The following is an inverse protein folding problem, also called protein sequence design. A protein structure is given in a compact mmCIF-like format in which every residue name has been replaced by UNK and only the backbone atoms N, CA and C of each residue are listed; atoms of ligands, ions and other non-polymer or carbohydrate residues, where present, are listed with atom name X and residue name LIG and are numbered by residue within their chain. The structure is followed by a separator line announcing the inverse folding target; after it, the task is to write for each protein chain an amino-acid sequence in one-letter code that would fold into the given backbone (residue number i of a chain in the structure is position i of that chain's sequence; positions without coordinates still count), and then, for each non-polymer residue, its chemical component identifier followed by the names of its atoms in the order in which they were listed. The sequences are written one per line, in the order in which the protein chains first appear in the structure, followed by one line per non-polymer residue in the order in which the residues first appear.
data_IF_379643708682
#
_entry.id   IF_379643708682
#
_cell.length_a   1.000
_cell.length_b   1.000
_cell.length_c   1.000
_cell.angle_alpha   90.00
_cell.angle_beta   90.00
_cell.angle_gamma   90.00
#
_symmetry.space_group_name_H-M   'P 1'
#
loop_
_entity.id
_entity.type
_entity.pdbx_description
1 polymer ?
#
# COMPACT_ATOMS: atom_id res chain seq x y z
N UNK A 1 33.13 -6.02 -1.95
CA UNK A 1 32.14 -4.92 -2.25
C UNK A 1 31.75 -4.91 -0.49
N UNK A 2 31.42 -5.18 0.39
CA UNK A 2 30.68 -5.09 1.47
C UNK A 2 31.73 -3.59 2.52
N UNK A 3 32.33 -2.96 2.63
CA UNK A 3 33.17 -2.28 3.07
C UNK A 3 33.11 -0.75 2.62
N UNK A 4 32.17 -0.19 1.69
CA UNK A 4 31.61 1.34 1.47
C UNK A 4 30.83 1.15 2.51
N UNK A 5 29.45 0.23 2.85
CA UNK A 5 28.30 0.82 3.48
C UNK A 5 28.87 1.32 4.93
N UNK A 6 29.78 0.59 5.22
CA UNK A 6 30.36 1.01 6.83
C UNK A 6 31.03 2.32 7.28
N UNK A 7 31.30 3.33 5.93
CA UNK A 7 31.95 4.39 6.30
C UNK A 7 30.68 5.68 5.70
N UNK A 8 29.47 5.43 5.63
CA UNK A 8 28.44 6.31 6.32
C UNK A 8 28.33 6.86 7.47
N UNK A 9 28.68 6.27 8.28
CA UNK A 9 28.57 6.30 9.79
C UNK A 9 29.65 7.54 10.30
N UNK A 10 29.56 8.85 10.04
CA UNK A 10 30.27 9.82 9.92
C UNK A 10 29.89 10.21 11.46
N UNK A 11 30.84 10.17 12.67
CA UNK A 11 30.43 10.83 13.68
C UNK A 11 30.35 12.46 13.35
N UNK A 12 29.35 13.19 14.49
CA UNK A 12 28.75 14.34 14.82
C UNK A 12 29.44 14.80 16.53
N UNK A 13 30.23 15.20 16.55
CA UNK A 13 30.64 16.32 17.57
C UNK A 13 31.71 17.11 17.68
N UNK A 14 31.24 18.13 17.12
CA UNK A 14 31.33 19.92 16.88
C UNK A 14 30.68 20.92 17.33
N UNK A 15 29.50 20.77 17.17
CA UNK A 15 28.43 21.74 17.40
C UNK A 15 28.13 22.26 18.81
N UNK A 16 28.14 21.35 20.02
CA UNK A 16 28.04 21.39 21.47
C UNK A 16 28.93 22.26 22.06
N UNK A 17 29.98 22.30 21.60
CA UNK A 17 31.25 23.10 22.55
C UNK A 17 31.37 24.54 22.72
N UNK A 18 30.01 25.36 21.91
CA UNK A 18 30.24 26.38 21.45
C UNK A 18 29.01 27.63 22.58
N UNK A 19 28.24 26.77 23.45
CA UNK A 19 27.08 27.16 23.82
C UNK A 19 27.92 27.10 25.32
N UNK A 20 28.62 26.80 25.78
CA UNK A 20 28.91 26.93 27.15
C UNK A 20 30.56 28.26 27.69
N UNK A 21 29.91 29.20 27.02
CA UNK A 21 29.97 30.75 27.33
C UNK A 21 29.64 31.53 28.67
N UNK A 22 30.16 31.10 29.52
CA UNK A 22 29.46 31.54 31.33
C UNK A 22 29.43 32.81 31.34
N UNK A 23 28.28 33.74 31.55
CA UNK A 23 28.11 34.81 32.24
C UNK A 23 28.06 35.04 33.38
N UNK A 24 28.45 36.09 34.33
CA UNK A 24 27.93 35.79 35.59
C UNK A 24 26.73 36.50 35.95
N UNK A 25 25.84 35.74 36.34
CA UNK A 25 24.15 36.24 37.17
C UNK A 25 24.51 36.95 38.32
N UNK A 26 23.98 38.34 38.24
CA UNK A 26 24.17 38.79 39.48
C UNK A 26 22.93 38.19 40.72
N UNK A 27 22.65 38.70 41.95
CA UNK A 27 21.22 38.02 42.64
C UNK A 27 20.47 39.25 43.10
N UNK A 28 19.35 38.15 43.63
CA UNK A 28 18.00 38.39 43.10
C UNK A 28 17.54 39.70 44.55
N UNK A 29 16.51 40.26 44.22
CA UNK A 29 15.35 40.93 45.39
C UNK A 29 14.69 39.83 46.13
N UNK A 30 13.82 40.22 46.90
CA UNK A 30 13.02 39.17 47.67
C UNK A 30 11.69 39.98 47.74
N UNK A 31 10.38 38.79 47.89
CA UNK A 31 9.17 38.60 47.68
C UNK A 31 8.36 40.16 48.85
N UNK A 32 7.41 40.78 48.92
CA UNK A 32 6.73 41.32 49.28
C UNK A 32 5.46 41.93 49.07
N UNK A 33 4.03 42.45 49.74
CA UNK A 33 3.22 42.94 49.42
C UNK A 33 2.77 43.45 48.17
N UNK A 34 0.94 43.38 47.43
CA UNK A 34 0.48 42.64 48.09
C UNK A 34 -0.92 43.74 47.42
N UNK A 35 -2.48 43.47 48.09
CA UNK A 35 -3.47 44.69 47.80
C UNK A 35 -3.41 44.83 46.06
N UNK A 36 -4.99 44.72 45.73
CA UNK A 36 -6.35 44.56 46.20
C UNK A 36 -7.34 44.66 45.61
N UNK A 37 -8.54 44.38 45.22
CA UNK A 37 -10.07 44.95 44.34
C UNK A 37 -9.98 44.04 43.04
N UNK A 38 -10.86 43.52 43.00
CA UNK A 38 -12.56 43.90 43.18
C UNK A 38 -13.12 44.77 42.07
N UNK A 39 -13.92 44.40 40.87
CA UNK A 39 -15.05 44.30 40.53
C UNK A 39 -15.49 43.31 39.73
N UNK A 40 -16.69 42.78 39.54
CA UNK A 40 -18.05 43.18 40.00
C UNK A 40 -18.18 44.38 38.61
N UNK A 41 -18.98 43.35 37.33
CA UNK A 41 -20.37 43.72 36.68
C UNK A 41 -20.41 42.79 35.65
N UNK A 42 -21.47 41.92 35.30
CA UNK A 42 -23.14 41.96 35.78
C UNK A 42 -23.72 42.17 33.88
N UNK A 43 -24.19 40.61 33.74
CA UNK A 43 -25.32 40.72 33.12
C UNK A 43 -26.08 40.75 31.69
N UNK A 44 -26.70 40.63 30.90
CA UNK A 44 -26.88 40.77 30.02
C UNK A 44 -26.49 39.85 28.75
N UNK A 45 -26.69 38.64 27.44
CA UNK A 45 -28.27 38.36 27.97
C UNK A 45 -28.63 38.42 26.40
N UNK A 46 -29.14 38.11 25.53
CA UNK A 46 -30.34 38.26 24.72
C UNK A 46 -29.78 36.70 23.71
N UNK A 47 -30.58 36.03 23.18
CA UNK A 47 -31.78 36.22 23.01
C UNK A 47 -32.52 35.67 21.49
N UNK A 48 -32.41 34.70 20.83
CA UNK A 48 -33.57 34.57 19.31
C UNK A 48 -32.50 34.96 18.23
N UNK A 49 -32.93 33.89 17.10
CA UNK A 49 -34.17 33.28 16.57
C UNK A 49 -33.72 32.32 15.34
N UNK A 50 -35.25 31.69 14.87
CA UNK A 50 -35.06 30.67 13.83
C UNK A 50 -35.67 31.01 12.69
N UNK A 51 -35.13 30.96 11.47
CA UNK A 51 -36.25 30.41 10.75
C UNK A 51 -35.51 30.11 9.29
N UNK A 52 -35.60 29.00 8.56
CA UNK A 52 -37.31 28.52 8.15
C UNK A 52 -37.75 29.14 6.57
N UNK A 53 -37.64 28.86 5.04
CA UNK A 53 -37.94 28.31 4.08
C UNK A 53 -37.48 27.12 3.47
N UNK A 54 -38.59 26.33 3.20
CA UNK A 54 -39.23 26.10 1.42
C UNK A 54 -38.54 26.36 0.34
N UNK A 55 -38.96 25.76 -0.59
CA UNK A 55 -39.85 24.66 -0.67
C UNK A 55 -40.13 24.88 -1.87
N UNK A 56 -39.83 23.89 -2.98
CA UNK A 56 -40.77 23.55 -4.48
C UNK A 56 -40.71 22.42 -4.82
N UNK A 57 -40.88 21.79 -6.44
CA UNK A 57 -42.21 21.12 -5.82
C UNK A 57 -42.25 20.10 -6.85
N UNK A 58 -43.50 19.16 -6.62
CA UNK A 58 -43.68 18.45 -7.49
C UNK A 58 -44.11 18.42 -8.85
N UNK A 59 -43.34 16.80 -9.29
CA UNK A 59 -44.29 16.05 -10.84
C UNK A 59 -44.34 14.91 -10.54
N UNK A 60 -45.47 14.85 -10.37
CA UNK A 60 -46.47 13.51 -10.81
C UNK A 60 -47.34 12.92 -12.06
N UNK A 61 -47.76 11.74 -12.14
CA UNK A 61 -48.88 11.56 -13.26
C UNK A 61 -47.88 10.95 -14.55
N UNK A 62 -48.45 10.05 -15.39
CA UNK A 62 -49.00 9.27 -14.80
C UNK A 62 -49.06 7.61 -16.02
N UNK A 63 -49.48 6.54 -15.24
CA UNK A 63 -50.10 5.42 -15.83
C UNK A 63 -49.62 5.04 -17.37
N UNK A 64 -50.16 4.04 -17.43
CA UNK A 64 -50.58 3.12 -18.81
C UNK A 64 -50.09 1.95 -19.25
N UNK A 65 -50.89 0.95 -19.25
CA UNK A 65 -51.17 -0.41 -19.58
C UNK A 65 -50.48 -1.30 -20.25
N UNK A 66 -51.12 -2.64 -20.66
CA UNK A 66 -49.99 -3.69 -21.19
C UNK A 66 -51.74 -4.68 -21.67
N UNK A 67 -51.36 -5.76 -22.80
CA UNK A 67 -49.88 -5.96 -23.74
C UNK A 67 -50.48 -6.15 -25.08
N UNK A 68 -50.32 -7.39 -25.33
CA UNK A 68 -49.56 -7.85 -26.86
C UNK A 68 -50.36 -8.31 -28.13
N UNK A 69 -49.76 -8.42 -29.62
CA UNK A 69 -50.74 -8.91 -30.71
C UNK A 69 -49.74 -8.41 -31.89
N UNK A 70 -49.16 -8.80 -32.88
CA UNK A 70 -48.92 -10.14 -33.51
C UNK A 70 -47.91 -10.30 -34.32
N UNK A 71 -47.02 -11.74 -34.64
CA UNK A 71 -47.82 -12.71 -35.42
C UNK A 71 -48.08 -13.00 -36.87
N UNK A 72 -46.94 -13.73 -37.80
CA UNK A 72 -47.01 -14.34 -38.63
C UNK A 72 -45.78 -14.69 -39.19
N UNK A 73 -45.62 -15.83 -39.40
CA UNK A 73 -45.25 -16.40 -40.91
C UNK A 73 -44.67 -15.82 -41.89
N UNK A 74 -43.45 -16.17 -42.60
CA UNK A 74 -43.17 -18.12 -42.51
C UNK A 74 -43.42 -18.62 -43.69
N UNK A 75 -42.02 -19.00 -44.64
CA UNK A 75 -42.12 -19.63 -45.67
C UNK A 75 -41.07 -21.08 -45.83
N UNK A 76 -41.64 -22.09 -46.52
CA UNK A 76 -40.45 -23.02 -46.38
C UNK A 76 -40.20 -23.62 -48.10
N UNK A 77 -39.46 -23.17 -48.82
CA UNK A 77 -39.19 -24.28 -50.11
C UNK A 77 -37.84 -24.27 -50.30
N UNK A 78 -37.10 -24.70 -50.28
CA UNK A 78 -37.40 -26.62 -51.39
C UNK A 78 -35.94 -27.35 -51.09
N UNK A 79 -36.24 -28.43 -51.07
CA UNK A 79 -34.58 -29.18 -51.23
C UNK A 79 -35.16 -29.43 -52.64
N UNK A 80 -34.14 -31.07 -52.73
CA UNK A 80 -34.01 -31.43 -54.26
C UNK A 80 -33.10 -30.66 -55.48
N UNK A 81 -31.83 -31.65 -55.82
CA UNK A 81 -31.47 -32.51 -56.78
C UNK A 81 -31.77 -32.46 -57.73
N UNK A 82 -30.14 -32.67 -59.06
CA UNK A 82 -29.44 -33.67 -58.42
C UNK A 82 -28.08 -33.53 -59.33
N UNK A 83 -27.24 -34.39 -60.14
CA UNK A 83 -26.28 -33.98 -60.95
C UNK A 83 -25.63 -33.32 -62.12
N UNK A 84 -24.89 -33.02 -62.60
CA UNK A 84 -23.85 -33.67 -63.24
C UNK A 84 -22.44 -33.38 -63.46
N UNK A 85 -21.47 -34.12 -63.89
CA UNK A 85 -19.89 -33.27 -64.43
C UNK A 85 -19.89 -33.58 -66.08
N UNK A 86 -18.92 -33.28 -66.49
CA UNK A 86 -17.37 -32.51 -66.02
C UNK A 86 -17.05 -32.03 -67.31
N UNK A 87 -15.91 -31.38 -67.25
CA UNK A 87 -15.03 -30.83 -67.95
C UNK A 87 -13.27 -30.92 -67.76
N UNK A 88 -11.94 -30.95 -67.69
CA UNK A 88 -10.44 -30.31 -67.18
C UNK A 88 -10.25 -30.50 -68.94
N UNK A 89 -8.68 -29.89 -68.63
CA UNK A 89 -7.75 -28.98 -67.99
C UNK A 89 -6.90 -28.17 -68.23
N UNK A 90 -6.45 -27.21 -67.25
CA UNK A 90 -4.96 -26.57 -67.49
C UNK A 90 -4.28 -26.82 -66.82
N UNK A 91 -2.72 -26.95 -66.53
CA UNK A 91 -2.12 -27.37 -65.66
C UNK A 91 -1.13 -25.90 -65.45
N UNK A 92 -0.61 -26.28 -64.11
CA UNK A 92 0.92 -25.57 -63.99
C UNK A 92 1.31 -25.98 -63.21
N UNK A 93 2.75 -26.48 -62.82
CA UNK A 93 3.36 -27.05 -61.51
C UNK A 93 2.45 -26.92 -60.06
N UNK A 94 2.43 -28.25 -59.40
CA UNK A 94 3.51 -28.65 -58.23
C UNK A 94 4.51 -28.93 -58.42
N UNK A 95 5.48 -28.47 -57.99
CA UNK A 95 7.04 -29.15 -57.72
C UNK A 95 7.57 -29.16 -56.40
N UNK A 96 7.98 -30.24 -56.24
CA UNK A 96 8.04 -31.03 -55.23
C UNK A 96 9.89 -31.13 -54.61
N UNK A 97 10.38 -30.53 -53.82
CA UNK A 97 11.98 -31.41 -53.24
C UNK A 97 12.65 -29.90 -52.55
N UNK A 98 13.03 -30.08 -51.62
CA UNK A 98 14.11 -29.65 -50.69
C UNK A 98 14.37 -28.03 -50.54
N UNK A 99 14.11 -27.00 -49.47
CA UNK A 99 15.12 -27.15 -48.78
C UNK A 99 15.18 -26.54 -47.47
N UNK A 100 16.03 -27.40 -46.42
CA UNK A 100 15.94 -27.05 -45.00
C UNK A 100 16.09 -25.28 -45.27
N UNK A 101 15.28 -24.68 -44.83
CA UNK A 101 15.55 -23.45 -43.86
C UNK A 101 15.75 -23.32 -42.16
N UNK A 102 15.78 -24.55 -41.61
CA UNK A 102 15.39 -24.20 -39.76
C UNK A 102 16.62 -23.79 -39.28
N UNK A 103 15.50 -22.34 -38.68
CA UNK A 103 15.83 -21.28 -38.58
C UNK A 103 16.34 -21.14 -37.14
N UNK A 104 17.42 -20.61 -37.15
CA UNK A 104 18.02 -21.70 -35.63
C UNK A 104 17.21 -20.18 -34.60
N UNK A 105 16.45 -21.19 -33.67
CA UNK A 105 15.48 -20.26 -32.91
C UNK A 105 15.98 -19.43 -31.75
N UNK A 106 16.03 -18.23 -32.33
CA UNK A 106 16.29 -16.95 -31.52
C UNK A 106 16.33 -17.03 -30.22
N UNK A 107 16.84 -16.88 -29.16
CA UNK A 107 16.57 -17.73 -28.29
C UNK A 107 16.01 -16.98 -27.01
N UNK A 108 15.40 -17.34 -26.11
CA UNK A 108 13.71 -16.96 -25.77
C UNK A 108 14.90 -17.06 -24.17
N UNK A 109 15.85 -17.39 -24.19
CA UNK A 109 16.42 -16.51 -23.00
C UNK A 109 16.15 -14.74 -23.01
N UNK A 110 16.55 -14.77 -23.86
CA UNK A 110 16.87 -12.97 -24.14
C UNK A 110 15.09 -12.21 -23.67
N UNK A 111 13.79 -13.15 -24.00
CA UNK A 111 12.69 -12.20 -23.61
C UNK A 111 12.95 -12.27 -21.67
N UNK A 112 13.60 -13.37 -21.13
CA UNK A 112 13.47 -13.59 -19.74
C UNK A 112 14.46 -12.42 -19.12
N UNK A 113 15.36 -12.12 -20.04
CA UNK A 113 16.69 -11.47 -18.89
C UNK A 113 15.81 -10.03 -19.45
N UNK A 114 14.94 -9.32 -20.59
CA UNK A 114 14.74 -7.74 -20.10
C UNK A 114 14.10 -8.11 -19.07
N UNK A 115 12.85 -8.67 -18.75
CA UNK A 115 11.74 -8.94 -17.14
C UNK A 115 12.72 -8.94 -16.28
N UNK A 116 13.98 -9.57 -16.00
CA UNK A 116 14.36 -10.37 -14.75
C UNK A 116 14.96 -8.82 -14.16
N UNK A 117 15.62 -7.88 -15.44
CA UNK A 117 16.79 -6.73 -14.99
C UNK A 117 15.54 -5.51 -13.62
N UNK A 118 14.10 -5.18 -14.18
CA UNK A 118 13.07 -4.66 -13.56
C UNK A 118 12.77 -5.26 -12.37
N UNK A 119 12.82 -6.64 -12.58
CA UNK A 119 12.44 -6.79 -11.30
C UNK A 119 13.97 -7.33 -10.16
N UNK A 120 14.42 -7.27 -10.08
CA UNK A 120 16.02 -7.38 -9.58
C UNK A 120 16.15 -6.18 -9.09
N UNK A 121 15.96 -4.81 -9.91
CA UNK A 121 16.22 -3.30 -9.60
C UNK A 121 15.21 -3.18 -8.55
N UNK A 122 13.72 -3.82 -8.25
CA UNK A 122 13.05 -3.75 -7.43
C UNK A 122 12.85 -3.71 -6.14
N UNK A 123 13.12 -5.42 -6.25
CA UNK A 123 13.66 -6.20 -5.03
C UNK A 123 14.85 -5.77 -4.31
N UNK A 124 16.05 -5.06 -5.46
CA UNK A 124 17.05 -4.27 -4.73
C UNK A 124 16.80 -2.89 -3.75
N UNK A 125 16.18 -2.13 -4.61
CA UNK A 125 15.10 -1.07 -4.14
C UNK A 125 14.60 -1.07 -2.74
N UNK A 126 13.99 -2.19 -3.12
CA UNK A 126 12.88 -2.51 -1.64
C UNK A 126 13.70 -3.00 -0.68
N UNK A 127 14.48 -3.47 -0.93
CA UNK A 127 15.68 -4.39 0.08
C UNK A 127 16.52 -3.13 0.93
N UNK A 128 17.11 -2.20 0.39
CA UNK A 128 17.75 -0.91 0.31
C UNK A 128 16.71 -0.08 1.54
N UNK A 129 15.70 0.23 0.88
CA UNK A 129 14.68 1.09 1.36
C UNK A 129 14.36 0.25 2.75
N UNK A 130 14.13 -0.63 3.44
CA UNK A 130 13.56 -1.80 4.40
C UNK A 130 15.38 -1.48 5.09
N UNK A 131 16.26 -1.90 4.67
CA UNK A 131 17.69 -1.77 5.41
C UNK A 131 17.78 0.14 6.10
N UNK A 132 17.36 0.90 5.01
CA UNK A 132 17.55 2.29 5.68
C UNK A 132 16.15 2.49 6.77
N UNK A 133 15.19 2.10 6.52
CA UNK A 133 13.81 2.06 7.82
C UNK A 133 14.77 1.95 8.97
N UNK A 134 15.73 0.54 8.87
CA UNK A 134 16.34 0.08 10.40
C UNK A 134 17.71 0.63 10.82
N UNK A 135 18.03 1.22 9.81
CA UNK A 135 19.48 2.30 10.00
C UNK A 135 19.30 3.23 10.03
N UNK A 136 18.70 4.35 9.38
CA UNK A 136 18.39 5.80 9.79
C UNK A 136 17.70 6.11 10.95
N UNK A 137 18.48 7.05 11.93
CA UNK A 137 18.25 7.59 13.34
C UNK A 137 17.20 8.98 13.35
N UNK A 138 16.84 9.16 12.03
CA UNK A 138 16.65 10.10 11.88
C UNK A 138 14.46 10.01 11.30
N UNK A 139 13.40 10.26 12.49
CA UNK A 139 12.06 10.01 11.95
C UNK A 139 11.67 10.19 10.68
N UNK A 140 11.43 11.33 9.69
CA UNK A 140 11.45 11.61 8.74
C UNK A 140 12.49 10.78 7.35
N UNK A 141 13.49 10.43 7.95
CA UNK A 141 14.07 9.77 6.69
C UNK A 141 14.15 7.93 7.32
N UNK A 142 13.65 7.41 8.10
CA UNK A 142 12.99 6.14 8.61
C UNK A 142 11.70 6.36 7.82
N UNK A 143 11.27 7.17 7.96
CA UNK A 143 9.56 7.42 7.48
C UNK A 143 9.81 7.45 5.65
N UNK A 144 10.38 7.73 5.14
CA UNK A 144 10.89 8.19 3.57
C UNK A 144 11.44 6.35 3.05
N UNK A 145 12.49 5.56 3.73
CA UNK A 145 12.59 4.53 3.33
C UNK A 145 11.30 3.79 3.59
N UNK A 146 10.37 3.78 4.28
CA UNK A 146 8.86 2.81 4.47
C UNK A 146 8.28 2.99 2.63
N UNK A 147 8.39 4.52 3.07
CA UNK A 147 7.75 5.04 1.56
C UNK A 147 8.40 4.14 0.40
N UNK A 148 9.40 4.59 0.37
CA UNK A 148 10.28 3.96 -1.25
C UNK A 148 10.58 2.57 -0.86
N UNK A 149 9.94 1.34 0.08
CA UNK A 149 9.90 0.12 0.07
C UNK A 149 8.47 0.10 -0.60
N UNK A 150 7.59 0.83 0.35
CA UNK A 150 5.85 0.50 -0.30
C UNK A 150 5.56 0.94 -1.79
N UNK A 151 6.62 1.87 -2.73
CA UNK A 151 6.02 1.91 -3.67
C UNK A 151 6.93 0.75 -5.03
N UNK A 152 8.29 0.56 -4.13
CA UNK A 152 9.02 -0.72 -4.80
C UNK A 152 8.56 -2.05 -4.93
N UNK A 153 7.45 -2.18 -3.75
CA UNK A 153 6.43 -2.97 -3.81
C UNK A 153 4.74 -2.59 -4.26
N UNK A 154 5.11 -2.29 -4.89
CA UNK A 154 3.76 -1.57 -5.99
C UNK A 154 3.85 -1.71 -7.63
N UNK A 155 5.42 -1.55 -7.53
CA UNK A 155 6.20 -1.73 -8.85
C UNK A 155 6.21 -3.28 -8.94
N UNK A 156 6.68 -3.74 -8.02
CA UNK A 156 6.89 -5.43 -8.65
C UNK A 156 5.21 -6.09 -8.49
N UNK A 157 4.64 -5.30 -8.02
CA UNK A 157 3.15 -5.96 -8.01
C UNK A 157 2.93 -5.58 -9.34
N UNK A 158 3.09 -4.68 -10.00
CA UNK A 158 2.92 -4.36 -11.93
C UNK A 158 3.57 -5.89 -12.95
N UNK A 159 4.98 -5.62 -12.13
CA UNK A 159 5.77 -6.69 -13.07
C UNK A 159 5.72 -8.14 -12.81
N UNK A 160 4.29 -8.05 -11.59
CA UNK A 160 3.83 -9.84 -11.94
C UNK A 160 2.20 -9.25 -12.42
N UNK A 161 2.00 -8.49 -13.46
CA UNK A 161 0.51 -8.37 -13.38
C UNK A 161 -0.31 -7.94 -12.83
N UNK A 162 -0.50 -8.07 -11.35
CA UNK A 162 -1.66 -7.69 -10.72
C UNK A 162 -1.63 -6.18 -10.09
N UNK A 163 -2.22 -5.53 -11.27
CA UNK A 163 -3.01 -4.48 -11.09
C UNK A 163 -3.50 -3.71 -10.06
N UNK A 164 -4.36 -4.87 -9.75
CA UNK A 164 -5.92 -4.56 -8.24
C UNK A 164 -4.83 -4.25 -7.00
N UNK A 165 -3.63 -5.53 -6.94
CA UNK A 165 -2.62 -5.19 -6.09
C UNK A 165 -1.78 -3.91 -5.71
N UNK A 166 -1.38 -3.51 -6.94
CA UNK A 166 -0.78 -2.43 -7.65
C UNK A 166 -1.00 -1.31 -6.79
N UNK A 167 -2.34 -0.74 -7.48
CA UNK A 167 -3.39 0.18 -7.13
C UNK A 167 -3.53 0.29 -5.69
N UNK A 168 -3.71 -1.07 -4.96
CA UNK A 168 -4.47 -0.94 -3.74
C UNK A 168 -3.22 -0.91 -2.55
N UNK A 169 -1.79 -1.13 -2.78
CA UNK A 169 -0.50 -0.80 -2.32
C UNK A 169 -0.15 0.70 -2.45
N UNK A 170 -0.46 1.05 -3.10
CA UNK A 170 -0.26 2.61 -3.53
C UNK A 170 -1.33 3.49 -2.57
N UNK A 171 -2.67 2.72 -2.81
CA UNK A 171 -3.44 4.21 -1.93
C UNK A 171 -3.11 3.75 -0.44
N UNK A 172 -3.35 2.30 -0.22
CA UNK A 172 -3.26 2.22 1.48
C UNK A 172 -2.05 2.05 2.19
N UNK A 173 -0.63 1.94 1.47
CA UNK A 173 0.07 2.01 2.06
C UNK A 173 0.82 2.78 1.99
N UNK A 174 1.11 3.53 0.51
CA UNK A 174 1.80 4.42 0.07
C UNK A 174 1.06 6.10 0.55
N UNK A 175 -0.52 5.98 0.11
CA UNK A 175 -1.22 7.07 0.50
C UNK A 175 -1.66 7.04 1.74
N UNK A 176 -2.77 6.51 2.59
CA UNK A 176 -2.97 6.47 3.80
C UNK A 176 -2.44 6.12 5.01
N UNK A 177 -1.60 4.76 5.06
CA UNK A 177 -0.48 4.54 6.06
C UNK A 177 0.61 5.63 6.43
N UNK A 178 1.69 5.53 5.24
CA UNK A 178 2.58 6.50 5.13
C UNK A 178 2.44 7.97 5.60
N UNK A 179 1.47 8.51 4.94
CA UNK A 179 1.20 9.74 5.20
C UNK A 179 0.42 9.59 6.37
N UNK A 180 0.12 8.88 7.43
CA UNK A 180 -0.15 9.07 8.57
C UNK A 180 0.84 9.19 9.84
N UNK A 181 1.03 8.11 9.13
CA UNK A 181 3.02 7.73 9.86
C UNK A 181 3.72 8.82 9.97
N UNK A 182 4.34 9.59 8.45
CA UNK A 182 5.13 10.78 8.64
C UNK A 182 4.17 12.05 9.80
N UNK A 183 3.22 11.75 9.68
CA UNK A 183 2.37 13.11 10.31
C UNK A 183 2.92 12.88 11.87
N UNK A 184 2.42 11.76 12.69
CA UNK A 184 2.73 11.03 13.98
C UNK A 184 4.06 11.08 14.20
N UNK A 185 5.41 10.48 13.67
CA UNK A 185 6.25 10.35 13.55
C UNK A 185 7.07 12.18 13.37
N UNK A 186 6.38 12.57 12.73
CA UNK A 186 6.89 14.13 12.81
C UNK A 186 6.66 15.00 13.81
N UNK A 187 5.53 14.58 14.58
CA UNK A 187 4.69 15.32 15.66
C UNK A 187 5.06 15.36 17.01
N UNK A 188 5.52 13.84 16.88
CA UNK A 188 6.34 13.39 18.09
C UNK A 188 7.61 13.87 18.28
N UNK A 189 8.40 14.07 19.86
CA UNK A 189 9.75 14.91 19.63
C UNK A 189 10.61 13.83 19.88
N UNK A 190 11.94 13.70 19.31
CA UNK A 190 13.26 12.81 19.57
C UNK A 190 13.50 12.58 21.35
N UNK A 191 12.85 11.25 21.84
CA UNK A 191 13.35 10.89 23.10
C UNK A 191 14.71 10.51 22.92
N UNK A 192 15.15 11.05 24.23
CA UNK A 192 16.68 10.73 24.74
C UNK A 192 17.02 9.57 24.18
N UNK A 193 18.02 9.25 23.58
CA UNK A 193 18.51 8.01 23.16
C UNK A 193 19.14 6.95 24.26
N UNK A 194 18.15 6.13 24.77
CA UNK A 194 18.68 5.38 25.74
C UNK A 194 19.91 3.85 25.41
N UNK A 195 20.83 4.24 26.09
CA UNK A 195 22.29 3.57 25.61
C UNK A 195 22.03 2.45 25.79
N UNK A 196 21.82 1.45 24.64
CA UNK A 196 21.62 -0.03 24.42
C UNK A 196 22.50 -0.52 25.09
N UNK A 197 22.75 -1.73 25.87
CA UNK A 197 24.07 -2.37 26.45
C UNK A 197 24.32 -3.28 24.82
N UNK A 198 25.57 -3.16 25.38
CA UNK A 198 26.35 -4.27 23.82
C UNK A 198 26.19 -5.76 24.22
N UNK A 199 25.34 -6.31 24.93
CA UNK A 199 24.77 -7.76 25.24
C UNK A 199 23.62 -7.50 24.86
N UNK A 200 22.53 -6.46 24.53
CA UNK A 200 21.39 -6.48 23.88
C UNK A 200 21.35 -6.55 22.57
N UNK A 201 22.49 -5.43 22.13
CA UNK A 201 22.84 -5.47 20.36
C UNK A 201 23.28 -6.80 19.94
N UNK A 202 24.25 -7.18 20.71
CA UNK A 202 24.80 -8.50 20.52
C UNK A 202 23.84 -9.74 20.44
N UNK A 203 22.57 -9.80 21.55
CA UNK A 203 21.84 -10.35 20.95
C UNK A 203 20.75 -10.71 20.17
N UNK A 204 20.52 -8.95 19.97
CA UNK A 204 19.47 -9.15 18.85
C UNK A 204 20.23 -8.97 17.02
N UNK A 205 21.14 -8.81 17.07
CA UNK A 205 21.54 -9.43 16.07
C UNK A 205 21.86 -10.57 15.99
N UNK A 206 22.12 -11.62 17.04
CA UNK A 206 22.38 -13.01 16.78
C UNK A 206 20.53 -13.39 16.63
N UNK A 207 19.53 -13.36 16.86
CA UNK A 207 18.26 -13.22 16.88
C UNK A 207 18.29 -12.84 15.60
N UNK A 208 17.94 -12.25 14.81
CA UNK A 208 18.10 -11.66 13.62
C UNK A 208 18.92 -12.32 12.95
N UNK A 209 20.22 -12.52 13.31
CA UNK A 209 20.95 -14.12 11.86
C UNK A 209 20.44 -15.53 12.08
N UNK A 210 19.88 -16.02 13.56
CA UNK A 210 19.38 -16.83 13.35
C UNK A 210 17.83 -17.29 12.70
N UNK A 211 17.07 -16.23 12.79
CA UNK A 211 15.85 -16.18 11.62
C UNK A 211 15.98 -16.04 10.23
N UNK A 212 16.86 -15.37 9.82
CA UNK A 212 17.85 -15.00 8.16
C UNK A 212 18.33 -16.70 8.11
N UNK A 213 18.74 -17.53 8.96
CA UNK A 213 19.56 -18.95 8.72
C UNK A 213 18.60 -19.50 8.67
N UNK A 214 17.20 -19.66 9.87
CA UNK A 214 16.06 -20.13 9.34
C UNK A 214 15.43 -20.51 7.87
N UNK A 215 15.26 -18.98 7.65
CA UNK A 215 14.39 -18.40 6.37
C UNK A 215 15.56 -18.85 5.55
N UNK A 216 16.25 -19.19 5.09
CA UNK A 216 17.67 -18.82 4.24
C UNK A 216 17.36 -20.09 3.75
N UNK A 217 17.11 -21.22 4.60
CA UNK A 217 17.23 -22.60 4.96
C UNK A 217 16.48 -23.61 4.25
N UNK A 218 14.97 -22.71 4.49
CA UNK A 218 13.88 -23.03 3.76
C UNK A 218 13.66 -22.47 2.36
N UNK A 219 14.17 -21.58 2.34
CA UNK A 219 14.70 -21.07 0.61
C UNK A 219 15.52 -22.27 0.47
N UNK A 220 16.28 -23.03 0.61
CA UNK A 220 17.08 -23.50 -0.02
C UNK A 220 17.01 -24.84 -0.48
N UNK A 221 15.76 -25.34 0.75
CA UNK A 221 15.11 -26.57 0.46
C UNK A 221 13.99 -26.25 -0.77
N UNK A 222 13.37 -24.70 -0.73
CA UNK A 222 11.74 -24.51 -1.46
C UNK A 222 12.72 -24.97 -3.08
N UNK A 223 14.09 -24.58 -3.38
CA UNK A 223 14.90 -24.11 -4.59
C UNK A 223 15.61 -25.38 -4.94
N UNK A 224 15.66 -26.71 -3.78
CA UNK A 224 16.45 -27.38 -3.95
C UNK A 224 16.42 -28.53 -5.61
N UNK A 225 17.57 -28.88 -6.13
CA UNK A 225 17.18 -29.28 -7.23
C UNK A 225 16.38 -30.76 -7.01
N UNK A 226 15.57 -31.32 -7.77
CA UNK A 226 14.25 -32.33 -7.36
C UNK A 226 13.04 -31.55 -6.75
N UNK A 227 13.17 -30.48 -5.79
CA UNK A 227 11.92 -29.77 -6.03
C UNK A 227 11.08 -29.72 -6.98
N UNK A 228 9.79 -29.73 -6.77
CA UNK A 228 8.90 -30.21 -7.50
C UNK A 228 7.98 -28.99 -7.86
N UNK A 229 8.35 -27.74 -6.93
CA UNK A 229 7.66 -26.63 -7.12
C UNK A 229 7.65 -25.37 -8.62
N UNK A 230 7.47 -26.27 -9.40
CA UNK A 230 7.06 -25.57 -10.83
C UNK A 230 6.81 -24.27 -10.80
N UNK A 231 7.35 -23.06 -9.95
CA UNK A 231 7.01 -21.46 -10.47
C UNK A 231 6.33 -21.70 -11.42
N UNK A 232 4.94 -21.06 -11.65
CA UNK A 232 3.79 -20.68 -12.96
C UNK A 232 4.36 -19.89 -13.41
N UNK A 233 5.17 -19.54 -14.26
CA UNK A 233 5.60 -18.42 -14.88
C UNK A 233 3.87 -17.95 -15.76
N UNK A 234 3.59 -16.69 -15.25
CA UNK A 234 2.51 -15.62 -15.50
C UNK A 234 2.80 -15.45 -16.80
N UNK A 235 2.48 -16.32 -18.05
CA UNK A 235 2.86 -15.92 -19.37
C UNK A 235 0.99 -15.70 -19.55
N UNK A 236 0.83 -14.37 -19.08
CA UNK A 236 -0.57 -13.97 -19.78
C UNK A 236 -0.55 -12.21 -18.79
N UNK A 237 -2.26 -11.61 -19.27
CA UNK A 237 -2.55 -10.75 -18.06
C UNK A 237 -2.75 -11.32 -16.87
N UNK A 238 -2.77 -10.84 -15.74
CA UNK A 238 -2.63 -10.96 -14.60
C UNK A 238 -4.29 -10.81 -14.11
N UNK A 239 -5.21 -11.63 -12.64
CA UNK A 239 -6.26 -11.79 -12.54
C UNK A 239 -7.26 -10.51 -12.49
N UNK A 240 -8.31 -10.52 -13.65
CA UNK A 240 -9.17 -9.11 -13.24
C UNK A 240 -9.53 -8.90 -12.27
N UNK A 241 -10.26 -7.72 -12.32
CA UNK A 241 -11.11 -6.95 -11.25
C UNK A 241 -12.12 -7.91 -10.91
N UNK A 242 -12.79 -8.37 -11.66
CA UNK A 242 -13.93 -9.85 -12.03
C UNK A 242 -13.63 -11.11 -11.42
N UNK A 243 -12.86 -11.03 -11.48
CA UNK A 243 -11.76 -12.21 -11.05
C UNK A 243 -11.51 -12.22 -9.54
N UNK A 244 -10.79 -11.47 -9.45
CA UNK A 244 -10.64 -11.06 -7.82
C UNK A 244 -11.63 -11.13 -6.40
N UNK A 245 -12.56 -9.99 -7.73
CA UNK A 245 -14.04 -9.62 -7.04
C UNK A 245 -15.07 -11.15 -7.10
N UNK A 246 -15.21 -11.98 -7.55
CA UNK A 246 -15.54 -13.26 -7.47
C UNK A 246 -15.94 -14.01 -6.43
N UNK A 247 -14.14 -14.65 -5.69
CA UNK A 247 -14.16 -15.17 -4.57
C UNK A 247 -14.09 -14.65 -3.35
N UNK A 248 -14.09 -13.11 -3.74
CA UNK A 248 -14.11 -11.96 -2.62
C UNK A 248 -15.56 -12.10 -1.96
N UNK A 249 -16.71 -12.46 -2.55
CA UNK A 249 -17.98 -12.18 -2.71
C UNK A 249 -18.64 -13.42 -2.28
N UNK A 250 -18.24 -14.68 -2.42
CA UNK A 250 -18.41 -15.83 -2.45
C UNK A 250 -17.49 -16.90 -1.61
N UNK A 251 -16.36 -17.16 -1.87
CA UNK A 251 -15.65 -18.08 -0.91
C UNK A 251 -15.10 -17.51 0.34
N UNK A 252 -14.84 -16.39 0.08
CA UNK A 252 -14.46 -15.19 1.53
C UNK A 252 -15.18 -14.16 1.51
N UNK A 253 -16.35 -14.69 1.39
CA UNK A 253 -17.52 -13.72 2.39
C UNK A 253 -17.81 -13.50 3.51
N UNK A 254 -17.19 -14.44 4.72
CA UNK A 254 -16.83 -14.45 5.96
C UNK A 254 -15.66 -13.93 6.45
N UNK A 255 -14.57 -13.78 5.47
CA UNK A 255 -13.63 -12.97 6.30
C UNK A 255 -13.68 -11.22 5.85
N UNK A 256 -14.54 -11.34 4.75
CA UNK A 256 -14.85 -10.17 4.15
C UNK A 256 -15.86 -9.03 5.36
N UNK A 257 -17.05 -10.21 5.28
CA UNK A 257 -18.16 -9.05 6.42
C UNK A 257 -17.08 -8.93 8.27
N UNK A 258 -16.36 -10.21 8.32
CA UNK A 258 -14.98 -9.44 9.37
C UNK A 258 -14.12 -8.23 9.48
N UNK A 259 -13.80 -8.49 8.56
CA UNK A 259 -13.76 -6.44 7.81
C UNK A 259 -14.41 -5.56 8.59
N UNK A 260 -14.93 -5.16 8.25
CA UNK A 260 -16.49 -4.64 8.65
C UNK A 260 -16.65 -4.11 10.26
N UNK A 261 -16.63 -4.72 11.02
CA UNK A 261 -16.26 -4.78 12.42
C UNK A 261 -15.15 -4.40 12.65
N UNK A 262 -14.30 -5.29 11.96
CA UNK A 262 -12.88 -4.90 12.30
C UNK A 262 -12.54 -3.10 12.31
N UNK A 263 -12.57 -2.59 10.40
CA UNK A 263 -13.05 -1.00 10.79
C UNK A 263 -13.54 -0.21 11.64
N UNK A 264 -14.81 -0.78 12.26
CA UNK A 264 -15.89 0.11 12.89
C UNK A 264 -15.24 0.06 14.43
N UNK A 265 -14.55 -1.08 14.36
CA UNK A 265 -13.99 -1.00 15.93
C UNK A 265 -12.26 -0.30 16.19
N UNK A 266 -11.71 -0.24 15.12
CA UNK A 266 -10.66 0.76 15.05
C UNK A 266 -11.07 2.11 14.96
N UNK A 267 -12.09 2.81 14.16
CA UNK A 267 -12.21 3.99 14.24
C UNK A 267 -12.94 4.26 15.39
N UNK A 268 -13.66 3.32 16.13
CA UNK A 268 -14.30 3.58 17.63
C UNK A 268 -13.28 3.69 18.63
N UNK A 269 -12.38 2.53 18.56
CA UNK A 269 -11.13 2.47 19.36
C UNK A 269 -10.06 3.82 19.37
N UNK A 270 -9.83 4.14 18.23
CA UNK A 270 -9.14 5.58 18.13
C UNK A 270 -9.92 6.84 18.58
N UNK A 271 -11.29 6.49 18.34
CA UNK A 271 -11.98 8.34 19.06
C UNK A 271 -12.25 8.26 20.24
N UNK A 272 -12.20 6.49 20.96
CA UNK A 272 -12.12 6.27 22.52
C UNK A 272 -11.14 6.43 23.18
N UNK A 273 -9.78 6.47 22.72
CA UNK A 273 -8.63 6.77 23.16
C UNK A 273 -8.21 8.57 23.08
N UNK A 274 -9.04 9.10 22.09
CA UNK A 274 -8.61 10.18 22.03
C UNK A 274 -9.46 10.91 22.93
N UNK A 275 -10.57 10.49 23.31
CA UNK A 275 -11.69 11.19 24.39
C UNK A 275 -11.43 10.84 25.85
N UNK A 276 -10.60 10.01 25.76
CA UNK A 276 -10.18 9.70 27.55
C UNK A 276 -9.05 10.43 27.71
N UNK A 277 -8.32 11.68 27.23
CA UNK A 277 -7.31 12.65 27.11
C UNK A 277 -7.90 13.80 27.83
N UNK A 278 -8.95 14.05 27.50
CA UNK A 278 -9.90 15.29 27.88
C UNK A 278 -10.55 15.43 28.89
N UNK A 279 -10.22 14.46 29.96
CA UNK A 279 -10.99 14.58 31.02
C UNK A 279 -10.61 15.44 32.41
N UNK A 280 -11.16 16.30 32.90
CA UNK A 280 -10.54 17.53 33.37
C UNK A 280 -10.35 17.02 35.04
N UNK A 281 -8.75 17.75 35.60
CA UNK A 281 -8.74 17.43 37.00
C UNK A 281 -9.76 18.63 37.12
N UNK A 282 -11.16 17.53 37.57
CA UNK A 282 -11.62 18.72 39.24
C UNK A 282 -10.90 18.35 40.65
N UNK A 283 -11.18 19.00 41.40
CA UNK A 283 -10.73 19.08 42.33
C UNK A 283 -9.23 19.66 42.48
N UNK A 284 -8.85 21.27 43.33
CA UNK A 284 -7.91 21.69 43.35
C UNK A 284 -8.06 22.93 44.26
N UNK A 285 -9.17 23.06 44.76
CA UNK A 285 -9.35 24.01 45.73
C UNK A 285 -8.92 24.02 47.39
N UNK A 286 -7.68 24.20 47.22
CA UNK A 286 -7.04 24.50 49.29
C UNK A 286 -5.94 25.58 49.02
#
# INVERSE_FOLDING_TARGET
MASLLCRCAIPAPAFVRMQQGRGPHPPAPSPNSGRRGARRRTSRGQAMRPARRSGHDDHELAAGGSPPLRARAGERTRADDEAETPTTPTTTKQETTTRRLDRPGKPANRAGMELSAPVAVCCALAALSALGVVLLRRPVHVALGLLGHSLSMAALYLTLSAQLMAVAQTLIYSGAIVVLFLIVVTLLPEGGQEKLSFGGIFLAVMAGAAVLAVLGGALAGFFAPGSTAALPVLAGEGPSVKEVGKPLFSTLVVPFELTAPLLLAAIVTAIALWRRQEKPRAGGLD
#
